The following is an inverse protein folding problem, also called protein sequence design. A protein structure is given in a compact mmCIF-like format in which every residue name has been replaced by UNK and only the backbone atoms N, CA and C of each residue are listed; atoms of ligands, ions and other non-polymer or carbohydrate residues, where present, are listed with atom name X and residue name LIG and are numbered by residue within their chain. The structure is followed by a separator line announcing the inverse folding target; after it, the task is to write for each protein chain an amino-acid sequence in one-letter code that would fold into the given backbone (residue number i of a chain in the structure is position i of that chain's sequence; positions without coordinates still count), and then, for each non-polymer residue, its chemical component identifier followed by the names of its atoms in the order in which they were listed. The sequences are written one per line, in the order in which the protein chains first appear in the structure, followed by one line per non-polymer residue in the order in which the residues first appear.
data_IF_488597037866
#
_entry.id   IF_488597037866
#
_cell.length_a   1.000
_cell.length_b   1.000
_cell.length_c   1.000
_cell.angle_alpha   90.00
_cell.angle_beta   90.00
_cell.angle_gamma   90.00
#
_symmetry.space_group_name_H-M   'P 1'
#
loop_
_entity.id
_entity.type
_entity.pdbx_description
1 polymer ?
#
# COMPACT_ATOMS: atom_id res chain seq x y z
N UNK A 1 11.37 4.42 6.04
CA UNK A 1 11.80 3.35 6.24
C UNK A 1 10.56 1.85 6.68
N UNK A 2 10.69 2.22 7.90
CA UNK A 2 9.94 0.98 8.62
C UNK A 2 8.55 0.90 7.98
N UNK A 3 7.78 2.53 7.76
CA UNK A 3 6.60 2.64 7.37
C UNK A 3 6.19 1.94 6.13
N UNK A 4 7.00 1.85 5.03
CA UNK A 4 6.95 1.16 3.64
C UNK A 4 7.16 -0.05 4.02
N UNK A 5 7.86 -0.50 4.64
CA UNK A 5 7.69 -2.15 4.98
C UNK A 5 6.31 -2.23 5.41
N UNK A 6 5.59 -1.47 6.52
CA UNK A 6 4.91 -1.64 6.99
C UNK A 6 3.27 -1.68 5.83
N UNK A 7 3.80 -0.15 4.90
CA UNK A 7 2.28 -0.52 3.82
C UNK A 7 2.79 -1.78 3.07
N UNK A 8 3.79 -1.84 2.65
CA UNK A 8 4.16 -3.29 1.98
C UNK A 8 3.48 -4.84 2.25
N UNK A 9 3.27 -4.62 3.91
CA UNK A 9 2.69 -5.90 4.62
C UNK A 9 1.12 -5.85 4.02
N UNK A 10 0.84 -4.63 4.48
CA UNK A 10 -0.54 -3.96 4.10
C UNK A 10 -1.18 -4.37 2.81
N UNK A 11 -0.39 -4.04 1.92
CA UNK A 11 -0.77 -4.27 0.84
C UNK A 11 -0.86 -5.68 0.18
N UNK A 12 0.08 -6.77 0.50
CA UNK A 12 0.57 -8.15 0.77
C UNK A 12 -0.71 -8.60 1.18
N UNK A 13 -1.41 -8.16 2.67
CA UNK A 13 -2.41 -8.81 3.33
C UNK A 13 -3.62 -9.01 2.00
N UNK A 14 -3.92 -7.30 1.91
CA UNK A 14 -5.04 -6.60 1.23
C UNK A 14 -5.45 -7.88 0.00
N UNK A 15 -3.97 -7.94 -0.91
CA UNK A 15 -4.04 -8.51 -1.91
C UNK A 15 -4.22 -10.19 -2.09
N UNK A 16 -4.06 -10.89 -0.82
CA UNK A 16 -4.16 -12.36 -0.29
C UNK A 16 -5.68 -12.45 0.07
N UNK A 17 -6.57 -11.29 0.61
CA UNK A 17 -7.92 -11.54 1.60
C UNK A 17 -8.70 -10.64 0.47
N UNK A 18 -8.67 -9.24 -0.30
CA UNK A 18 -9.24 -8.58 -0.15
C UNK A 18 -9.49 -8.11 -1.90
N UNK A 19 -10.72 -7.96 -2.31
CA UNK A 19 -10.38 -7.58 -4.01
C UNK A 19 -9.50 -6.17 -4.13
N UNK A 20 -9.77 -5.84 -5.34
CA UNK A 20 -9.35 -4.51 -6.07
C UNK A 20 -10.11 -2.98 -4.91
N UNK A 21 -11.23 -3.35 -4.39
CA UNK A 21 -11.71 -1.88 -3.70
C UNK A 21 -10.99 -1.88 -2.71
N UNK A 22 -10.52 -3.08 -2.00
CA UNK A 22 -9.57 -2.61 -1.03
C UNK A 22 -8.83 -1.58 -1.11
N UNK A 23 -7.37 -1.93 -2.11
CA UNK A 23 -6.53 -1.45 -2.40
C UNK A 23 -7.25 -0.12 -2.24
N UNK A 24 -7.71 0.80 -3.37
CA UNK A 24 -8.21 2.28 -3.40
C UNK A 24 -8.25 2.71 -2.25
N UNK A 25 -9.04 2.31 -1.60
CA UNK A 25 -9.52 2.90 0.16
C UNK A 25 -8.54 3.02 1.02
N UNK A 26 -7.42 1.90 1.07
CA UNK A 26 -6.34 1.85 1.52
C UNK A 26 -5.34 2.94 0.92
N UNK A 27 -5.29 3.13 -0.18
CA UNK A 27 -4.17 4.26 -0.90
C UNK A 27 -5.00 5.76 -0.42
N UNK A 28 -6.28 5.59 -0.60
CA UNK A 28 -6.65 6.92 0.11
C UNK A 28 -6.93 7.14 1.34
N UNK A 29 -6.85 6.60 1.90
CA UNK A 29 -7.02 6.77 3.57
C UNK A 29 -5.57 6.92 3.66
N UNK A 30 -4.20 6.25 3.48
CA UNK A 30 -2.85 6.63 3.65
C UNK A 30 -2.43 7.23 3.33
N UNK A 31 -3.19 8.23 2.28
CA UNK A 31 -2.98 9.70 1.67
C UNK A 31 -3.26 10.35 2.71
N UNK A 32 -4.86 10.77 3.22
CA UNK A 32 -4.74 11.58 4.08
C UNK A 32 -4.55 11.68 5.32
N UNK A 33 -4.29 10.07 5.82
CA UNK A 33 -3.52 10.29 7.39
C UNK A 33 -2.13 10.73 7.15
N UNK A 34 -0.90 10.65 6.49
CA UNK A 34 -0.14 11.10 5.49
C UNK A 34 0.40 12.40 5.93
N UNK A 35 -1.01 12.84 4.63
CA UNK A 35 -1.17 14.68 4.50
C UNK A 35 -0.98 15.22 5.85
N UNK A 36 -2.65 14.68 6.45
CA UNK A 36 -2.46 15.37 7.47
C UNK A 36 -1.89 15.36 8.64
N UNK A 37 -1.08 14.54 9.17
CA UNK A 37 0.46 14.48 9.71
C UNK A 37 1.40 15.93 9.38
N UNK A 38 1.60 15.60 8.01
CA UNK A 38 2.68 16.97 8.14
C UNK A 38 1.87 17.88 7.50
N UNK A 39 0.98 18.15 7.61
CA UNK A 39 0.26 19.91 7.46
C UNK A 39 0.53 19.93 8.91
N UNK A 40 0.07 19.20 9.97
CA UNK A 40 0.16 19.64 11.39
C UNK A 40 1.35 19.80 11.97
N UNK A 41 2.42 18.91 11.31
CA UNK A 41 4.39 18.90 11.67
C UNK A 41 4.56 20.27 11.03
N UNK A 42 4.11 20.90 9.71
CA UNK A 42 4.58 21.56 9.53
C UNK A 42 6.02 21.52 8.63
N UNK A 43 6.09 20.24 8.27
CA UNK A 43 7.06 19.93 7.54
C UNK A 43 6.73 19.81 5.69
N UNK A 44 5.26 20.41 5.44
CA UNK A 44 4.85 20.22 3.82
C UNK A 44 5.53 20.56 3.05
N UNK A 45 7.07 20.18 2.56
CA UNK A 45 8.27 20.24 1.84
C UNK A 45 7.95 19.31 0.39
N UNK A 46 8.75 19.90 -0.50
CA UNK A 46 8.95 19.11 -1.95
C UNK A 46 9.24 17.97 -1.85
N UNK A 47 9.97 17.72 -1.18
CA UNK A 47 10.54 16.33 -0.73
C UNK A 47 9.51 15.14 -0.05
N UNK A 48 8.73 15.77 0.46
CA UNK A 48 7.61 14.52 1.58
C UNK A 48 6.86 14.45 0.20
N UNK A 49 6.72 14.78 -1.15
CA UNK A 49 5.69 14.26 -1.98
C UNK A 49 6.75 13.20 -2.75
N UNK A 50 7.75 13.22 -2.57
CA UNK A 50 8.70 12.16 -3.12
C UNK A 50 7.94 10.70 -2.20
N UNK A 51 8.33 11.03 -1.11
CA UNK A 51 8.13 9.88 0.17
C UNK A 51 6.49 9.19 0.15
N UNK A 52 5.92 10.29 -0.54
CA UNK A 52 4.63 10.07 -0.44
C UNK A 52 4.18 8.71 -1.25
N UNK A 53 4.66 9.13 -2.76
CA UNK A 53 5.09 8.43 -4.13
C UNK A 53 5.23 6.97 -3.61
N UNK A 54 6.59 7.17 -2.60
CA UNK A 54 7.40 5.85 -2.50
C UNK A 54 6.83 5.00 -1.00
N UNK A 55 5.92 5.57 -0.38
CA UNK A 55 4.78 5.00 0.37
C UNK A 55 3.65 4.41 -0.44
N UNK A 56 3.14 5.06 -1.33
CA UNK A 56 2.32 4.65 -2.11
C UNK A 56 2.72 3.07 -3.43
N UNK A 57 3.68 3.16 -3.66
CA UNK A 57 4.77 2.39 -4.67
C UNK A 57 4.95 1.23 -3.59
N UNK A 58 4.96 1.25 -2.06
CA UNK A 58 5.06 0.05 -1.16
C UNK A 58 3.57 -0.94 -1.19
N UNK A 59 2.82 0.60 -0.85
CA UNK A 59 1.89 -0.75 -0.67
C UNK A 59 0.86 -1.46 -1.96
N UNK A 60 1.22 -0.30 -3.33
CA UNK A 60 0.71 -1.18 -4.51
C UNK A 60 1.69 -2.41 -5.06
N UNK A 61 3.27 -2.61 -4.69
CA UNK A 61 3.88 -3.37 -4.78
C UNK A 61 3.16 -4.97 -3.97
N UNK A 62 3.20 -4.65 -2.48
CA UNK A 62 2.57 -5.42 -1.41
C UNK A 62 1.63 -6.50 -2.39
N UNK A 63 -0.08 -5.55 -2.54
CA UNK A 63 -0.76 -5.92 -3.05
C UNK A 63 -0.74 -6.36 -4.34
N UNK A 64 0.22 -6.18 -5.41
CA UNK A 64 0.52 -6.99 -6.73
C UNK A 64 1.13 -8.41 -6.14
N UNK A 65 1.77 -8.62 -5.07
CA UNK A 65 2.73 -9.55 -4.78
C UNK A 65 1.52 -10.75 -3.90
N UNK A 66 0.53 -10.08 -3.50
CA UNK A 66 -0.46 -11.14 -2.48
C UNK A 66 -1.11 -11.00 -3.35
N UNK A 67 -1.76 -10.57 -4.70
CA UNK A 67 -2.94 -10.88 -5.52
C UNK A 67 -2.63 -12.46 -6.44
N UNK A 68 -1.22 -11.54 -6.65
CA UNK A 68 -0.28 -12.85 -6.92
C UNK A 68 -0.17 -14.23 -6.64
N UNK A 69 -0.31 -14.24 -5.22
CA UNK A 69 -0.28 -15.56 -4.28
C UNK A 69 -1.86 -15.98 -3.93
N UNK A 70 -2.74 -14.97 -4.26
CA UNK A 70 -4.04 -15.48 -3.72
C UNK A 70 -4.30 -15.97 -5.17
N UNK A 71 -3.95 -16.04 -6.69
CA UNK A 71 -4.50 -17.01 -7.48
C UNK A 71 -4.26 -18.55 -7.78
N UNK A 72 -5.41 -19.09 -7.42
CA UNK A 72 -5.32 -20.60 -7.48
C UNK A 72 -4.65 -20.96 -8.07
N UNK A 73 -3.65 -21.92 -8.57
CA UNK A 73 -2.93 -23.00 -9.27
C UNK A 73 -3.34 -23.71 -9.26
N UNK A 74 -3.30 -23.72 -11.05
CA UNK A 74 -4.66 -24.72 -11.79
C UNK A 74 -3.74 -26.06 -11.56
N UNK A 75 -2.82 -26.49 -11.59
CA UNK A 75 -1.93 -27.77 -10.86
C UNK A 75 -2.83 -28.03 -9.59
N UNK A 76 -2.87 -27.60 -8.98
CA UNK A 76 -3.56 -28.15 -7.30
C UNK A 76 -5.38 -28.74 -7.61
N UNK A 77 -5.46 -28.81 -8.34
CA UNK A 77 -6.92 -29.07 -9.27
C UNK A 77 -6.75 -30.43 -9.77
N UNK A 78 -5.89 -30.81 -10.12
CA UNK A 78 -5.33 -32.64 -10.64
C UNK A 78 -4.95 -33.29 -10.14
#
# INVERSE_FOLDING_TARGET
MIIAAILFLLGLLIGLSYGYPAILSASLAVSILLFTVWIIRGEFGFFIVFVWIGYLFALQSGFLLGAYLATPNPADDE
#
